data_IF_897526124033
#
_entry.id   IF_897526124033
#
_cell.length_a   1.000
_cell.length_b   1.000
_cell.length_c   1.000
_cell.angle_alpha   90.00
_cell.angle_beta   90.00
_cell.angle_gamma   90.00
#
_symmetry.space_group_name_H-M   'P 1'
#
loop_
_entity.id
_entity.type
_entity.pdbx_description
1 polymer ?
#
# COMPACT_ATOMS: atom_id res chain seq x y z
N UNK A 1 -12.65 -5.23 25.07
CA UNK A 1 -13.42 -6.21 25.65
C UNK A 1 -14.05 -7.22 24.68
N UNK A 2 -14.67 -6.82 23.65
CA UNK A 2 -15.41 -7.54 22.61
C UNK A 2 -14.03 -8.30 22.16
N UNK A 3 -13.33 -8.32 21.43
CA UNK A 3 -11.82 -8.73 20.91
C UNK A 3 -11.79 -10.40 21.94
N UNK A 4 -11.09 -9.74 23.31
CA UNK A 4 -11.08 -10.37 24.69
C UNK A 4 -12.14 -11.97 24.77
N UNK A 5 -13.22 -11.28 24.43
CA UNK A 5 -14.94 -12.04 25.12
C UNK A 5 -14.90 -13.17 23.72
N UNK A 6 -14.95 -12.80 22.19
CA UNK A 6 -14.36 -13.28 21.59
C UNK A 6 -13.47 -14.50 21.49
N UNK A 7 -12.42 -14.14 21.53
CA UNK A 7 -11.42 -15.23 21.65
C UNK A 7 -11.69 -16.02 22.85
N UNK A 8 -11.88 -15.58 24.04
CA UNK A 8 -12.36 -16.86 25.62
C UNK A 8 -13.22 -17.69 24.93
N UNK A 9 -14.04 -17.18 24.21
CA UNK A 9 -15.75 -18.31 24.28
C UNK A 9 -14.90 -18.86 22.92
N UNK A 10 -14.48 -18.75 21.86
CA UNK A 10 -13.73 -19.59 21.08
C UNK A 10 -12.77 -20.91 21.81
N UNK A 11 -11.59 -20.11 22.41
CA UNK A 11 -10.65 -21.10 23.17
C UNK A 11 -11.31 -22.16 24.28
N UNK A 12 -12.80 -21.51 25.10
CA UNK A 12 -13.55 -22.60 25.91
C UNK A 12 -14.52 -23.66 25.29
N UNK A 13 -14.59 -23.32 23.94
CA UNK A 13 -15.47 -23.94 22.82
C UNK A 13 -16.94 -23.43 22.93
N UNK A 14 -17.06 -22.67 23.90
CA UNK A 14 -18.29 -22.13 24.07
C UNK A 14 -18.86 -21.41 22.60
N UNK A 15 -18.32 -21.30 21.58
CA UNK A 15 -18.19 -20.72 20.27
C UNK A 15 -19.12 -21.89 19.34
N UNK A 16 -18.59 -22.90 19.35
CA UNK A 16 -19.17 -24.02 18.90
C UNK A 16 -20.28 -25.01 19.37
N UNK A 17 -20.55 -25.42 20.89
CA UNK A 17 -21.42 -25.52 21.51
C UNK A 17 -22.54 -25.03 22.06
N UNK A 18 -22.24 -23.66 21.45
CA UNK A 18 -24.04 -22.92 21.73
C UNK A 18 -23.56 -21.45 21.22
N UNK A 19 -23.86 -22.00 19.56
CA UNK A 19 -24.33 -20.78 18.30
C UNK A 19 -24.92 -19.88 18.75
N UNK A 20 -26.20 -20.08 19.50
CA UNK A 20 -27.19 -18.77 19.71
C UNK A 20 -26.36 -17.48 20.28
N UNK A 21 -25.58 -17.97 21.62
CA UNK A 21 -24.91 -16.57 21.92
C UNK A 21 -24.53 -15.65 20.86
N UNK A 22 -23.85 -15.95 19.97
CA UNK A 22 -23.03 -15.32 18.83
C UNK A 22 -24.37 -14.98 17.54
N UNK A 23 -25.17 -16.11 17.18
CA UNK A 23 -26.14 -15.44 16.42
C UNK A 23 -27.30 -14.54 17.07
N UNK A 24 -27.59 -14.45 18.42
CA UNK A 24 -28.53 -13.77 19.38
C UNK A 24 -27.57 -12.12 19.07
N UNK A 25 -26.37 -11.95 19.11
CA UNK A 25 -25.88 -10.66 19.29
C UNK A 25 -25.69 -10.13 18.02
N UNK A 26 -25.37 -10.78 16.73
CA UNK A 26 -25.22 -10.66 15.74
C UNK A 26 -27.01 -9.89 15.16
N UNK A 27 -27.82 -10.79 15.29
CA UNK A 27 -29.36 -10.17 15.14
C UNK A 27 -29.38 -8.43 16.11
N UNK A 28 -29.15 -8.16 17.23
CA UNK A 28 -28.91 -7.07 17.81
C UNK A 28 -28.29 -6.10 17.31
N UNK A 29 -26.87 -6.25 16.51
CA UNK A 29 -25.83 -5.36 16.04
C UNK A 29 -26.38 -5.11 14.87
N UNK A 30 -26.67 -6.19 13.89
CA UNK A 30 -27.53 -5.99 12.87
C UNK A 30 -28.35 -5.29 12.65
N UNK A 31 -29.56 -4.87 13.76
CA UNK A 31 -30.46 -4.51 13.71
C UNK A 31 -30.01 -3.00 13.88
N UNK A 32 -29.79 -2.71 14.98
CA UNK A 32 -28.80 -1.60 15.26
C UNK A 32 -28.14 -0.79 14.07
N UNK A 33 -26.76 -1.57 13.39
CA UNK A 33 -26.90 -1.23 12.17
C UNK A 33 -27.30 -0.40 11.06
N UNK A 34 -28.54 -0.89 11.08
CA UNK A 34 -29.75 -0.15 9.78
C UNK A 34 -30.37 0.96 10.72
N UNK A 35 -30.21 1.20 11.87
CA UNK A 35 -31.11 2.56 12.55
C UNK A 35 -30.60 3.69 11.62
N UNK A 36 -31.81 4.61 11.92
CA UNK A 36 -31.47 5.97 11.59
C UNK A 36 -30.81 7.00 12.23
N UNK A 37 -30.56 6.68 13.61
CA UNK A 37 -29.84 6.97 14.28
C UNK A 37 -28.62 7.26 14.52
N UNK A 38 -27.81 8.17 13.94
CA UNK A 38 -25.99 7.76 13.28
C UNK A 38 -25.26 6.94 14.67
N UNK A 39 -25.21 7.57 15.99
CA UNK A 39 -25.09 6.52 17.06
C UNK A 39 -25.42 5.49 17.31
N UNK A 40 -26.15 4.65 17.14
CA UNK A 40 -26.67 3.57 17.39
C UNK A 40 -25.80 2.69 15.94
N UNK A 41 -26.43 3.90 14.93
CA UNK A 41 -25.39 2.88 13.60
C UNK A 41 -24.24 2.89 13.77
N UNK A 42 -23.47 3.76 13.83
CA UNK A 42 -21.96 3.81 14.25
C UNK A 42 -21.84 3.00 15.17
N UNK A 43 -22.16 2.77 16.23
CA UNK A 43 -21.53 1.98 17.44
C UNK A 43 -21.81 0.75 16.87
N UNK A 44 -22.96 0.00 16.82
CA UNK A 44 -22.85 -1.26 16.26
C UNK A 44 -22.48 -1.19 15.46
N UNK A 45 -21.95 -0.66 14.02
CA UNK A 45 -21.10 -1.34 13.40
C UNK A 45 -19.33 -1.14 13.53
N UNK A 46 -18.72 -0.36 14.86
CA UNK A 46 -17.68 -0.35 15.13
C UNK A 46 -17.88 -1.80 16.18
N UNK A 47 -18.86 -2.04 16.88
CA UNK A 47 -19.06 -3.48 17.79
C UNK A 47 -18.73 -4.39 16.64
N UNK A 48 -19.78 -4.61 15.36
CA UNK A 48 -19.79 -5.54 14.36
C UNK A 48 -18.46 -6.18 14.21
N UNK A 49 -17.57 -4.78 13.18
CA UNK A 49 -16.45 -5.09 12.93
C UNK A 49 -15.43 -5.46 13.63
N UNK A 50 -15.35 -4.91 15.22
CA UNK A 50 -14.49 -5.77 16.06
C UNK A 50 -14.50 -7.40 16.27
N UNK A 51 -16.29 -7.73 16.17
CA UNK A 51 -16.08 -8.91 16.43
C UNK A 51 -15.72 -9.91 14.88
N UNK A 52 -15.89 -8.98 13.77
CA UNK A 52 -15.16 -9.62 12.93
C UNK A 52 -13.76 -9.95 12.59
N UNK A 53 -12.95 -8.24 12.97
CA UNK A 53 -11.50 -8.53 13.20
C UNK A 53 -11.00 -9.92 14.44
N UNK A 54 -11.62 -9.70 15.03
CA UNK A 54 -11.73 -11.04 16.20
C UNK A 54 -12.07 -12.33 15.96
N UNK A 55 -13.17 -12.42 15.38
CA UNK A 55 -13.81 -13.87 14.77
C UNK A 55 -12.33 -14.22 13.03
N UNK A 56 -11.96 -12.88 12.71
CA UNK A 56 -11.02 -13.28 11.40
C UNK A 56 -9.47 -13.88 12.12
N UNK A 57 -9.24 -13.85 13.27
CA UNK A 57 -7.74 -14.08 14.17
C UNK A 57 -8.23 -15.55 15.03
N UNK A 58 -9.34 -15.53 15.15
CA UNK A 58 -9.80 -16.97 15.57
C UNK A 58 -10.05 -18.16 14.48
N UNK A 59 -10.25 -17.54 13.41
CA UNK A 59 -10.45 -18.44 11.86
C UNK A 59 -8.87 -18.81 12.02
N UNK A 60 -7.33 -17.82 11.56
CA UNK A 60 -6.64 -18.11 11.54
C UNK A 60 -5.67 -19.18 12.37
N UNK A 61 -6.25 -18.74 13.68
CA UNK A 61 -5.77 -19.54 14.36
C UNK A 61 -6.12 -21.72 14.43
N UNK A 62 -7.49 -21.36 13.74
CA UNK A 62 -8.30 -22.56 13.59
C UNK A 62 -7.53 -23.50 12.13
N UNK A 63 -7.76 -22.51 11.31
CA UNK A 63 -7.48 -23.21 10.35
C UNK A 63 -5.42 -23.49 10.20
N UNK A 64 -4.31 -22.90 11.16
CA UNK A 64 -3.36 -23.03 11.36
C UNK A 64 -3.45 -24.73 12.05
N UNK A 65 -4.13 -24.86 13.16
CA UNK A 65 -4.46 -25.79 13.96
C UNK A 65 -4.87 -26.91 13.11
N UNK A 66 -5.70 -26.59 12.33
CA UNK A 66 -5.99 -28.21 11.11
C UNK A 66 -5.26 -28.02 10.33
N UNK A 67 -4.46 -27.37 9.84
CA UNK A 67 -3.03 -28.01 8.94
C UNK A 67 -2.22 -28.55 9.79
N UNK A 68 -1.82 -28.05 11.26
CA UNK A 68 -0.76 -28.98 11.78
C UNK A 68 -1.08 -30.25 11.97
N UNK A 69 -2.61 -30.62 12.43
CA UNK A 69 -3.34 -32.12 12.54
C UNK A 69 -3.18 -32.48 11.51
N UNK A 70 -3.55 -32.11 10.26
CA UNK A 70 -3.27 -33.16 8.52
C UNK A 70 -1.92 -32.84 8.62
N UNK A 71 -0.99 -32.39 8.82
CA UNK A 71 0.30 -32.81 8.32
C UNK A 71 0.71 -33.87 9.20
N UNK A 72 0.47 -33.86 11.03
CA UNK A 72 0.63 -35.16 11.78
C UNK A 72 0.24 -36.51 10.79
N UNK A 73 -1.09 -36.40 10.55
CA UNK A 73 -1.92 -37.66 9.69
C UNK A 73 -1.12 -38.04 8.73
N UNK A 74 -0.56 -37.54 7.45
CA UNK A 74 0.03 -37.21 6.42
C UNK A 74 1.69 -38.46 7.27
N UNK A 75 2.20 -37.64 8.28
CA UNK A 75 3.36 -37.85 8.54
C UNK A 75 3.01 -39.24 9.17
N UNK A 76 1.73 -39.56 9.82
CA UNK A 76 1.91 -41.06 10.50
C UNK A 76 1.69 -41.96 9.17
N UNK A 77 0.54 -41.76 8.39
CA UNK A 77 0.49 -42.55 7.41
C UNK A 77 1.61 -42.63 6.12
N UNK A 78 2.69 -41.64 6.31
CA UNK A 78 3.91 -42.04 5.74
C UNK A 78 4.77 -43.45 6.48
N UNK A 79 4.77 -43.71 7.60
CA UNK A 79 5.38 -44.78 8.21
C UNK A 79 5.14 -46.55 7.43
N UNK A 80 4.24 -46.49 7.06
CA UNK A 80 3.29 -47.42 6.51
C UNK A 80 3.17 -48.49 8.00
N UNK A 81 3.80 -50.12 7.68
CA UNK A 81 3.52 -50.71 8.02
C UNK A 81 4.03 -50.48 9.90
N UNK A 82 5.13 -49.98 10.00
CA UNK A 82 5.31 -49.53 11.29
C UNK A 82 4.18 -49.01 11.87
N UNK A 83 3.20 -48.16 11.36
CA UNK A 83 1.91 -47.25 11.46
C UNK A 83 1.45 -47.74 13.07
N UNK A 84 0.88 -47.57 14.08
CA UNK A 84 0.30 -47.46 14.99
C UNK A 84 -1.46 -47.06 14.60
N UNK A 85 -2.17 -48.42 14.04
CA UNK A 85 -3.68 -48.40 13.68
C UNK A 85 -4.56 -47.51 14.61
N UNK A 86 -4.21 -47.62 15.46
CA UNK A 86 -5.04 -47.10 17.03
C UNK A 86 -4.98 -45.64 17.19
N UNK A 87 -3.55 -45.52 17.18
CA UNK A 87 -3.11 -44.38 16.94
C UNK A 87 -3.30 -42.99 15.86
N UNK A 88 -3.39 -43.67 14.78
CA UNK A 88 -3.41 -42.82 13.33
C UNK A 88 -4.84 -42.83 13.27
N UNK A 89 -6.14 -43.98 13.75
CA UNK A 89 -7.66 -43.19 13.75
C UNK A 89 -7.95 -42.04 14.38
N UNK A 90 -7.01 -42.21 15.85
CA UNK A 90 -6.99 -40.96 16.77
C UNK A 90 -6.91 -39.92 16.06
N UNK A 91 -5.56 -39.53 15.38
CA UNK A 91 -5.24 -38.83 14.69
C UNK A 91 -6.31 -38.03 13.63
N UNK A 92 -6.82 -39.09 12.83
CA UNK A 92 -7.89 -38.68 11.64
C UNK A 92 -8.66 -38.27 12.20
N UNK A 93 -9.31 -38.64 13.60
CA UNK A 93 -10.55 -38.07 14.25
C UNK A 93 -10.44 -36.49 14.45
N UNK A 94 -9.27 -36.25 15.31
CA UNK A 94 -8.59 -35.05 15.49
C UNK A 94 -8.48 -34.05 14.31
N UNK A 95 -7.84 -34.25 13.66
CA UNK A 95 -8.12 -33.37 12.07
C UNK A 95 -9.17 -33.28 11.50
N UNK A 96 -10.23 -34.41 11.46
CA UNK A 96 -11.35 -34.20 11.30
C UNK A 96 -12.47 -33.14 11.91
N UNK A 97 -12.30 -33.00 13.27
CA UNK A 97 -12.86 -32.13 14.36
C UNK A 97 -12.59 -30.79 13.91
N UNK A 98 -11.12 -30.89 13.76
CA UNK A 98 -10.31 -29.57 13.20
C UNK A 98 -10.79 -28.80 11.94
N UNK A 99 -11.33 -29.94 11.13
CA UNK A 99 -11.90 -29.26 9.82
C UNK A 99 -13.08 -28.51 10.18
N UNK A 100 -14.00 -29.37 10.68
CA UNK A 100 -15.22 -29.14 10.97
C UNK A 100 -15.32 -27.46 11.96
N UNK A 101 -14.23 -27.23 12.96
CA UNK A 101 -14.53 -26.47 13.52
C UNK A 101 -13.86 -25.33 12.92
N UNK A 102 -12.95 -25.00 11.65
CA UNK A 102 -12.46 -24.25 10.12
C UNK A 102 -13.38 -23.75 9.62
N UNK A 103 -14.26 -24.92 9.12
CA UNK A 103 -15.37 -24.48 8.39
C UNK A 103 -16.65 -23.83 8.76
N UNK A 104 -16.49 -23.75 10.27
CA UNK A 104 -17.97 -23.50 11.14
C UNK A 104 -17.23 -22.05 10.99
N UNK A 105 -16.25 -22.08 11.75
CA UNK A 105 -15.55 -20.20 11.69
C UNK A 105 -15.64 -19.38 10.55
N UNK A 106 -15.22 -20.22 9.52
CA UNK A 106 -15.26 -19.77 8.12
C UNK A 106 -16.51 -19.00 8.27
N UNK A 107 -17.58 -19.98 8.46
CA UNK A 107 -18.86 -19.75 7.94
C UNK A 107 -19.66 -18.57 8.63
N UNK A 108 -19.30 -18.60 10.11
CA UNK A 108 -19.37 -17.79 10.76
C UNK A 108 -19.14 -16.08 10.55
N UNK A 109 -18.01 -16.17 10.15
CA UNK A 109 -16.57 -15.13 9.95
C UNK A 109 -17.90 -14.39 8.60
N UNK A 110 -18.10 -15.10 7.35
CA UNK A 110 -18.20 -14.83 5.89
C UNK A 110 -19.50 -14.15 6.47
N UNK A 111 -20.68 -15.16 7.60
CA UNK A 111 -22.04 -14.24 7.54
C UNK A 111 -22.04 -12.82 7.91
N UNK A 112 -20.92 -12.48 9.10
CA UNK A 112 -20.99 -11.24 9.59
C UNK A 112 -20.60 -10.24 9.26
N UNK A 113 -19.18 -10.40 8.21
CA UNK A 113 -19.11 -9.81 7.47
C UNK A 113 -19.76 -9.20 5.96
N UNK A 114 -20.80 -10.25 5.51
CA UNK A 114 -21.60 -10.09 4.50
C UNK A 114 -22.68 -8.83 5.07
N UNK A 115 -23.69 -9.82 6.36
CA UNK A 115 -24.35 -8.58 6.54
C UNK A 115 -24.09 -7.30 7.34
N UNK A 116 -22.74 -7.10 7.92
CA UNK A 116 -22.32 -6.04 8.32
C UNK A 116 -22.25 -5.05 7.44
N UNK A 117 -20.33 -6.04 6.82
CA UNK A 117 -19.46 -4.69 5.75
C UNK A 117 -20.08 -4.14 4.88
N UNK A 118 -20.83 -5.57 4.11
CA UNK A 118 -21.33 -5.31 2.60
C UNK A 118 -22.44 -4.00 2.17
N UNK A 119 -22.80 -3.98 3.64
CA UNK A 119 -23.86 -2.55 3.82
C UNK A 119 -23.70 -1.28 4.11
N UNK A 120 -22.57 -1.46 5.17
CA UNK A 120 -21.91 -0.06 5.55
C UNK A 120 -21.01 0.78 5.25
N UNK A 121 -19.65 -0.54 4.51
CA UNK A 121 -18.58 0.50 3.92
C UNK A 121 -19.15 1.57 2.82
N UNK A 122 -20.33 1.53 2.29
CA UNK A 122 -20.94 2.99 1.37
C UNK A 122 -22.16 3.40 2.89
N UNK A 123 -21.60 4.21 3.43
CA UNK A 123 -22.69 4.34 4.68
C UNK A 123 -22.78 5.94 4.33
N UNK A 124 -23.79 6.60 4.24
CA UNK A 124 -23.45 8.48 4.36
C UNK A 124 -22.49 8.58 5.81
N UNK A 125 -22.13 8.10 6.36
CA UNK A 125 -21.12 8.74 7.50
C UNK A 125 -19.94 8.11 7.12
N UNK A 126 -18.30 9.26 7.19
CA UNK A 126 -17.55 9.02 6.53
C UNK A 126 -16.92 8.03 8.13
N UNK A 127 -16.93 8.54 8.68
CA UNK A 127 -16.64 7.36 9.93
C UNK A 127 -16.64 6.46 9.62
N UNK A 128 -17.54 5.59 9.51
CA UNK A 128 -18.46 4.37 9.47
C UNK A 128 -17.60 3.91 8.47
N UNK A 129 -17.94 4.72 6.92
CA UNK A 129 -17.00 4.28 6.24
C UNK A 129 -15.34 4.07 6.07
N UNK A 130 -14.77 4.86 6.56
CA UNK A 130 -13.53 4.77 7.36
C UNK A 130 -12.90 3.17 8.16
N UNK A 131 -13.80 3.14 9.32
CA UNK A 131 -13.50 2.17 9.92
C UNK A 131 -14.12 0.68 9.73
N UNK A 132 -15.04 0.46 8.27
CA UNK A 132 -14.87 -0.36 7.26
C UNK A 132 -13.24 -0.89 6.75
N UNK A 133 -12.94 0.45 6.04
CA UNK A 133 -11.51 0.34 5.78
C UNK A 133 -10.65 -0.26 6.35
N UNK A 134 -10.30 -0.18 7.57
CA UNK A 134 -9.84 -0.22 8.33
C UNK A 134 -10.05 -2.17 8.87
N UNK A 135 -11.17 -1.83 9.20
CA UNK A 135 -11.70 -3.65 9.07
C UNK A 135 -11.04 -4.60 8.19
N UNK A 136 -11.18 -3.69 6.94
CA UNK A 136 -11.47 -4.74 6.05
C UNK A 136 -9.70 -5.26 5.66
N UNK A 137 -8.78 -4.08 5.93
CA UNK A 137 -7.39 -4.25 6.24
C UNK A 137 -6.68 -5.20 6.71
N UNK A 138 -7.09 -5.36 8.60
CA UNK A 138 -7.27 -6.26 9.56
C UNK A 138 -7.27 -7.08 9.49
N UNK A 139 -8.91 -8.00 8.52
CA UNK A 139 -8.89 -9.01 8.23
C UNK A 139 -8.02 -10.17 6.75
N UNK A 140 -8.00 -8.83 6.04
CA UNK A 140 -6.87 -9.60 4.81
C UNK A 140 -5.13 -9.34 5.57
N UNK A 141 -5.21 -8.92 6.42
CA UNK A 141 -3.71 -9.41 7.09
C UNK A 141 -3.92 -10.89 7.98
N UNK A 142 -4.59 -10.47 8.60
CA UNK A 142 -4.81 -11.44 9.88
C UNK A 142 -5.39 -12.88 9.08
N UNK A 143 -6.34 -12.93 8.41
CA UNK A 143 -6.79 -14.09 7.87
C UNK A 143 -6.70 -14.45 6.50
N UNK A 144 -5.78 -14.11 5.46
CA UNK A 144 -5.37 -14.13 4.08
C UNK A 144 -6.07 -15.04 3.11
N UNK A 145 -5.86 -15.99 4.11
CA UNK A 145 -6.68 -17.32 3.19
C UNK A 145 -8.56 -17.27 2.91
N UNK A 146 -8.48 -16.40 3.96
CA UNK A 146 -10.24 -15.92 3.69
C UNK A 146 -10.21 -14.77 2.75
N UNK A 147 -9.60 -13.36 3.15
CA UNK A 147 -10.09 -12.05 2.38
C UNK A 147 -9.09 -11.36 1.80
N UNK A 148 -8.07 -12.33 1.39
CA UNK A 148 -6.93 -11.82 0.47
C UNK A 148 -6.82 -12.26 -1.46
N UNK A 149 -8.37 -11.61 -1.30
CA UNK A 149 -8.78 -12.11 -2.69
C UNK A 149 -9.00 -11.12 -3.50
N UNK A 150 -9.61 -11.62 -4.83
CA UNK A 150 -9.47 -10.09 -5.88
C UNK A 150 -11.44 -9.69 -5.49
N UNK A 151 -12.27 -10.20 -4.61
CA UNK A 151 -13.33 -9.92 -4.30
C UNK A 151 -13.41 -8.97 -2.73
N UNK A 152 -12.65 -9.12 -2.28
CA UNK A 152 -12.55 -8.29 -1.13
C UNK A 152 -11.24 -7.08 -1.63
N UNK A 153 -10.31 -7.55 -2.29
CA UNK A 153 -9.45 -6.22 -2.37
C UNK A 153 -10.32 -5.26 -3.56
N UNK A 154 -11.41 -5.91 -4.24
CA UNK A 154 -12.40 -5.00 -4.75
C UNK A 154 -12.68 -3.35 -4.26
N UNK A 155 -13.10 -3.75 -2.62
CA UNK A 155 -13.92 -2.66 -2.17
C UNK A 155 -12.88 -1.26 -1.90
N UNK A 156 -11.06 -2.19 -1.13
CA UNK A 156 -10.37 -1.17 -1.24
C UNK A 156 -10.13 -0.21 -2.55
N UNK A 157 -10.07 -0.98 -3.71
CA UNK A 157 -10.28 0.01 -5.43
C UNK A 157 -11.02 0.45 -5.24
N UNK A 158 -12.28 0.13 -4.79
CA UNK A 158 -13.79 1.60 -4.95
C UNK A 158 -13.65 2.52 -4.44
N UNK A 159 -12.87 2.48 -2.96
CA UNK A 159 -13.21 3.71 -1.69
C UNK A 159 -11.79 4.30 -1.80
N UNK A 160 -10.83 4.14 -3.10
CA UNK A 160 -10.22 4.69 -3.75
C UNK A 160 -10.70 6.25 -3.94
N UNK A 161 -12.10 5.99 -4.80
CA UNK A 161 -12.37 7.12 -5.13
C UNK A 161 -13.37 7.54 -4.35
N UNK A 162 -13.65 7.52 -2.79
CA UNK A 162 -14.50 8.04 -1.62
C UNK A 162 -14.14 9.87 -1.88
N UNK A 163 -15.26 10.45 -2.17
CA UNK A 163 -15.06 11.33 -1.43
C UNK A 163 -14.57 12.16 -0.47
N UNK A 164 -14.76 11.63 0.21
CA UNK A 164 -13.90 12.31 1.82
C UNK A 164 -12.38 11.76 2.14
N UNK A 165 -11.63 12.52 1.83
CA UNK A 165 -9.87 12.60 1.91
C UNK A 165 -9.75 11.25 3.18
N UNK A 166 -10.21 11.48 4.33
CA UNK A 166 -9.77 10.63 5.34
C UNK A 166 -10.29 8.85 5.52
N UNK A 167 -10.99 8.74 4.24
CA UNK A 167 -11.13 7.17 3.51
C UNK A 167 -10.18 6.74 3.05
N UNK A 168 -10.24 7.46 1.65
CA UNK A 168 -9.39 7.50 0.64
C UNK A 168 -7.47 7.35 1.75
N UNK A 169 -7.15 8.36 2.55
CA UNK A 169 -5.82 8.27 3.25
C UNK A 169 -5.87 6.72 3.94
N UNK A 170 -7.07 6.41 4.70
CA UNK A 170 -6.96 4.72 5.20
C UNK A 170 -7.15 3.68 4.30
N UNK A 171 -7.61 3.65 2.93
CA UNK A 171 -7.69 2.59 2.24
C UNK A 171 -5.90 2.94 1.75
N UNK A 172 -5.51 4.02 1.17
CA UNK A 172 -3.64 3.95 1.26
C UNK A 172 -2.88 3.52 2.10
N UNK A 173 -2.97 3.69 3.63
CA UNK A 173 -2.66 3.08 4.57
C UNK A 173 -2.49 1.92 4.47
N UNK A 174 -3.59 1.09 4.39
CA UNK A 174 -4.17 -0.22 4.58
C UNK A 174 -3.54 -0.58 3.14
N UNK A 175 -2.93 -0.39 1.94
CA UNK A 175 -2.44 -0.93 0.63
C UNK A 175 -0.84 -0.89 0.92
N UNK A 176 -0.64 0.43 1.56
CA UNK A 176 1.25 0.67 2.18
C UNK A 176 1.47 -0.78 2.66
N UNK A 177 0.41 -1.11 3.87
CA UNK A 177 0.71 -2.45 4.88
C UNK A 177 1.17 -3.23 3.98
N UNK A 178 0.47 -3.62 3.19
CA UNK A 178 -0.31 -4.67 2.30
C UNK A 178 1.41 -4.87 1.15
N UNK A 179 1.75 -3.89 0.51
CA UNK A 179 2.73 -3.61 -0.40
C UNK A 179 3.90 -3.56 0.68
N UNK A 180 3.73 -3.66 2.24
CA UNK A 180 5.68 -3.80 3.01
C UNK A 180 5.49 -5.51 3.49
N UNK A 181 4.58 -6.32 2.94
CA UNK A 181 4.34 -7.69 3.50
C UNK A 181 4.85 -8.23 1.99
N UNK A 182 5.71 -9.33 2.06
CA UNK A 182 6.58 -9.62 0.71
C UNK A 182 5.52 -10.94 0.31
N UNK A 183 5.08 -11.68 1.08
CA UNK A 183 4.40 -12.77 0.76
C UNK A 183 2.50 -12.21 0.07
N UNK A 184 2.58 -10.64 0.50
CA UNK A 184 1.30 -10.35 -0.10
C UNK A 184 1.30 -9.66 -1.69
N UNK A 185 2.70 -9.50 -2.44
CA UNK A 185 2.83 -8.26 -3.50
C UNK A 185 2.34 -9.09 -4.57
N UNK A 186 2.66 -10.63 -4.49
CA UNK A 186 2.61 -11.54 -5.65
C UNK A 186 0.84 -11.35 -5.96
N UNK A 187 -0.32 -11.24 -4.68
CA UNK A 187 -1.49 -11.28 -4.96
C UNK A 187 -1.79 -10.16 -5.20
N UNK A 188 -1.34 -8.85 -5.32
CA UNK A 188 -1.55 -7.60 -5.24
C UNK A 188 -1.43 -6.79 -6.98
N UNK A 189 -0.70 -7.98 -7.78
CA UNK A 189 -0.53 -7.52 -8.98
C UNK A 189 -1.75 -7.62 -9.88
N UNK A 190 -2.34 -7.86 -9.57
CA UNK A 190 -3.78 -7.65 -10.74
C UNK A 190 -4.28 -6.90 -9.83
N UNK A 191 -5.12 -6.42 -8.97
CA UNK A 191 -5.23 -5.08 -8.27
C UNK A 191 -4.29 -4.03 -8.87
N UNK A 192 -3.45 -4.04 -8.47
CA UNK A 192 -2.46 -2.92 -9.31
C UNK A 192 -2.54 -2.76 -11.02
N UNK A 193 -2.52 -3.27 -11.60
CA UNK A 193 -2.89 -3.44 -12.84
C UNK A 193 -4.57 -2.84 -13.30
N UNK A 194 -5.13 -2.78 -12.21
CA UNK A 194 -6.91 -2.43 -12.45
C UNK A 194 -6.89 -0.91 -11.92
N UNK A 195 -5.55 -0.60 -10.52
CA UNK A 195 -6.24 0.40 -9.95
C UNK A 195 -5.58 1.14 -10.10
N UNK A 196 -3.93 1.21 -10.39
CA UNK A 196 -2.76 2.09 -10.78
C UNK A 196 -2.67 3.30 -11.17
N UNK A 197 -3.42 3.52 -11.89
CA UNK A 197 -3.76 4.72 -12.72
C UNK A 197 -4.73 5.73 -11.55
N UNK A 198 -5.58 4.93 -11.10
CA UNK A 198 -6.46 6.03 -9.66
C UNK A 198 -5.43 6.02 -8.52
N UNK A 199 -4.41 5.34 -8.05
CA UNK A 199 -3.30 5.74 -6.99
C UNK A 199 -2.44 6.92 -7.44
N UNK A 200 -1.92 6.68 -8.88
CA UNK A 200 -1.20 8.02 -9.52
C UNK A 200 -2.09 8.91 -9.24
N UNK A 201 -3.13 8.86 -9.91
CA UNK A 201 -4.14 9.94 -9.60
C UNK A 201 -4.60 10.72 -8.23
N UNK A 202 -4.49 9.59 -7.50
CA UNK A 202 -4.77 10.65 -6.35
C UNK A 202 -3.58 11.13 -5.88
N UNK A 203 -2.37 10.45 -5.74
CA UNK A 203 -1.05 11.09 -5.28
C UNK A 203 -0.58 12.37 -5.80
N UNK A 204 -1.27 12.25 -7.23
CA UNK A 204 -0.84 13.74 -7.91
C UNK A 204 -1.69 14.84 -8.24
N UNK A 205 -3.07 14.45 -7.75
CA UNK A 205 -4.30 15.34 -7.98
C UNK A 205 -4.91 15.54 -6.66
N UNK A 206 -4.40 14.88 -5.49
CA UNK A 206 -5.58 15.12 -4.36
C UNK A 206 -5.38 15.98 -3.92
N UNK A 207 -6.94 16.91 -3.09
CA UNK A 207 -7.14 17.91 -2.69
C UNK A 207 -6.44 18.51 -1.47
N UNK A 208 -6.51 17.16 -0.30
CA UNK A 208 -5.25 17.16 0.62
C UNK A 208 -3.93 16.75 0.66
N UNK A 209 -2.98 17.72 0.99
CA UNK A 209 -1.78 17.26 0.98
C UNK A 209 -1.16 16.20 1.41
N UNK A 210 -1.77 15.88 2.90
CA UNK A 210 -1.25 14.54 3.69
C UNK A 210 -1.71 12.80 2.30
N UNK A 211 -2.61 13.09 1.58
CA UNK A 211 -3.51 12.44 1.18
C UNK A 211 -2.67 11.91 0.03
N UNK A 212 -1.76 12.86 -0.67
CA UNK A 212 -1.07 13.18 -2.03
C UNK A 212 0.48 12.46 -0.84
N UNK A 213 1.08 12.77 0.09
CA UNK A 213 2.02 12.40 0.56
C UNK A 213 1.73 10.79 0.63
N UNK A 214 0.90 10.38 1.00
CA UNK A 214 0.82 9.00 1.81
C UNK A 214 0.65 8.21 0.45
N UNK A 215 0.00 8.72 -1.25
CA UNK A 215 -0.09 8.34 -1.91
C UNK A 215 1.41 8.51 -3.04
N UNK A 216 1.94 8.94 -2.88
CA UNK A 216 3.72 9.23 -3.42
C UNK A 216 4.19 7.78 -2.45
N UNK A 217 4.17 7.88 -1.12
CA UNK A 217 4.68 6.92 -0.34
C UNK A 217 4.02 5.46 -1.15
N UNK A 218 3.12 5.13 -1.17
CA UNK A 218 2.35 3.64 -1.92
C UNK A 218 2.99 4.05 -2.99
N UNK A 219 3.24 4.61 -4.11
CA UNK A 219 3.95 4.39 -5.53
C UNK A 219 5.35 4.18 -5.54
N UNK A 220 5.66 4.46 -3.75
CA UNK A 220 7.28 4.24 -4.09
C UNK A 220 7.30 2.48 -3.84
N UNK A 221 6.60 2.14 -3.09
CA UNK A 221 6.39 0.78 -3.04
C UNK A 221 6.14 0.04 -4.30
N UNK A 222 5.33 0.40 -4.64
CA UNK A 222 4.71 0.10 -6.23
C UNK A 222 6.41 -0.31 -7.05
N UNK A 223 7.11 1.27 -7.63
CA UNK A 223 8.38 1.72 -7.78
C UNK A 223 9.30 0.27 -7.40
N UNK A 224 9.29 0.00 -6.42
CA UNK A 224 10.28 -0.96 -5.85
C UNK A 224 9.99 -2.57 -6.36
N UNK A 225 8.70 -2.69 -6.52
CA UNK A 225 8.29 -4.07 -6.97
C UNK A 225 8.24 -3.96 -8.44
N UNK A 226 8.53 -3.13 -9.39
CA UNK A 226 8.26 -2.75 -10.89
C UNK A 226 7.16 -3.48 -11.35
N UNK A 227 6.28 -2.20 -10.24
CA UNK A 227 4.47 -2.36 -10.93
C UNK A 227 3.93 -0.98 -11.49
N UNK A 228 4.82 -0.27 -11.44
CA UNK A 228 4.75 1.54 -12.24
C UNK A 228 5.26 1.27 -13.61
N UNK A 229 4.54 2.27 -14.54
CA UNK A 229 5.02 2.46 -15.69
C UNK A 229 6.09 3.91 -15.70
N UNK A 230 7.06 3.71 -17.11
CA UNK A 230 7.42 5.55 -16.32
C UNK A 230 6.67 6.94 -16.69
N UNK A 231 5.51 6.49 -17.48
CA UNK A 231 4.54 7.62 -17.69
C UNK A 231 4.46 8.06 -16.02
N UNK A 232 3.89 7.16 -15.10
CA UNK A 232 3.21 7.13 -13.61
C UNK A 232 4.74 7.53 -13.15
N UNK A 233 6.00 7.47 -12.96
CA UNK A 233 7.05 8.02 -12.59
C UNK A 233 7.36 9.21 -12.89
N UNK A 234 7.09 9.68 -13.86
CA UNK A 234 7.04 10.86 -14.22
C UNK A 234 6.07 11.68 -13.39
N UNK A 235 4.88 11.58 -13.51
CA UNK A 235 3.87 11.61 -13.04
C UNK A 235 3.99 12.27 -11.78
N UNK A 236 4.64 11.02 -10.92
CA UNK A 236 4.63 11.49 -9.33
C UNK A 236 5.78 12.47 -9.23
N UNK A 237 7.12 11.80 -9.88
CA UNK A 237 8.52 12.39 -10.02
C UNK A 237 7.96 14.42 -9.93
N UNK A 238 6.88 14.86 -10.91
CA UNK A 238 6.46 16.21 -11.31
C UNK A 238 6.85 17.17 -9.45
N UNK A 239 5.83 15.92 -8.92
CA UNK A 239 5.37 16.63 -7.31
C UNK A 239 6.79 16.93 -6.46
N UNK A 240 7.74 17.07 -7.18
CA UNK A 240 8.87 17.83 -6.31
C UNK A 240 8.47 19.42 -6.65
N UNK A 241 7.87 19.68 -7.47
CA UNK A 241 7.04 21.34 -7.60
C UNK A 241 5.88 21.45 -6.87
N UNK A 242 5.35 20.37 -6.08
CA UNK A 242 4.07 20.02 -5.16
C UNK A 242 4.19 21.87 -4.23
N UNK A 243 2.83 22.56 -4.15
CA UNK A 243 3.33 23.98 -3.41
C UNK A 243 3.52 23.11 -1.51
N UNK A 244 3.17 22.01 -1.08
CA UNK A 244 2.99 21.67 0.07
C UNK A 244 4.61 20.93 -0.10
N UNK A 245 5.17 21.45 1.43
CA UNK A 245 6.03 21.14 1.61
C UNK A 245 6.38 19.60 1.92
N UNK A 246 5.42 18.89 2.32
CA UNK A 246 5.32 17.85 2.74
C UNK A 246 5.35 16.98 2.11
N UNK A 247 4.50 16.86 0.49
CA UNK A 247 4.64 16.17 -0.94
C UNK A 247 6.29 16.52 -1.46
N UNK A 248 6.64 17.18 -1.14
CA UNK A 248 8.03 17.90 -1.60
C UNK A 248 8.65 16.89 -0.72
N UNK A 249 8.97 17.09 0.03
CA UNK A 249 9.87 16.50 0.91
C UNK A 249 9.53 14.06 0.29
N UNK A 250 8.03 14.33 0.82
CA UNK A 250 8.25 12.58 0.55
C UNK A 250 8.40 12.33 -1.24
N UNK A 251 8.25 12.88 -1.97
CA UNK A 251 8.48 12.97 -3.11
C UNK A 251 10.28 12.67 -3.67
N UNK A 252 10.92 13.67 -2.47
CA UNK A 252 12.38 13.63 -3.03
C UNK A 252 12.96 12.37 -2.96
N UNK A 253 12.62 11.38 -1.88
CA UNK A 253 13.05 10.26 -2.22
C UNK A 253 12.68 9.47 -3.15
N UNK A 254 11.47 9.24 -3.48
CA UNK A 254 11.05 8.38 -4.77
C UNK A 254 11.75 9.21 -5.81
N UNK A 255 12.17 10.49 -6.38
CA UNK A 255 13.35 10.80 -7.69
C UNK A 255 14.24 10.59 -7.16
N UNK A 256 14.97 10.36 -5.93
CA UNK A 256 16.38 10.07 -6.27
C UNK A 256 16.33 8.81 -6.24
N UNK A 257 15.66 7.97 -6.18
CA UNK A 257 15.84 6.72 -6.55
C UNK A 257 15.79 6.40 -7.85
N UNK A 258 14.92 7.24 -8.51
CA UNK A 258 14.57 7.09 -9.85
C UNK A 258 15.62 7.59 -10.48
N UNK A 259 16.08 8.77 -10.36
CA UNK A 259 17.25 8.87 -10.79
C UNK A 259 18.45 8.37 -11.02
N UNK A 260 18.99 7.37 -9.44
CA UNK A 260 20.07 6.39 -9.52
C UNK A 260 19.54 5.18 -10.70
N UNK A 261 17.97 5.19 -10.72
CA UNK A 261 18.02 4.10 -11.42
C UNK A 261 18.10 4.12 -13.02
N UNK A 262 17.68 5.59 -13.60
CA UNK A 262 18.07 5.94 -14.51
C UNK A 262 19.56 6.43 -15.10
N UNK A 263 20.42 6.56 -13.98
CA UNK A 263 21.63 6.81 -14.17
C UNK A 263 21.96 5.08 -14.63
N UNK A 264 21.93 4.47 -13.48
CA UNK A 264 22.42 3.07 -13.39
C UNK A 264 22.12 2.56 -15.48
N UNK A 265 21.26 2.82 -15.51
CA UNK A 265 20.48 2.31 -16.95
C UNK A 265 21.26 2.61 -18.18
N UNK A 266 21.70 4.19 -18.13
CA UNK A 266 22.66 5.11 -19.03
C UNK A 266 23.54 4.26 -18.92
N UNK A 267 24.36 4.23 -17.78
CA UNK A 267 25.60 3.49 -17.59
C UNK A 267 25.69 2.16 -18.67
N UNK A 268 24.66 0.82 -18.02
CA UNK A 268 24.73 0.36 -18.71
C UNK A 268 24.72 -0.16 -19.99
N UNK A 269 23.64 1.34 -20.59
CA UNK A 269 23.67 1.17 -22.42
C UNK A 269 25.26 1.78 -22.90
N UNK A 270 25.80 2.61 -22.07
CA UNK A 270 27.10 2.76 -22.40
C UNK A 270 27.78 1.73 -22.61
N UNK A 271 28.12 0.50 -21.81
CA UNK A 271 28.90 -0.75 -21.74
C UNK A 271 29.63 -0.39 -20.11
N UNK A 272 29.13 0.09 -19.34
CA UNK A 272 29.40 -0.03 -17.94
C UNK A 272 30.19 1.68 -17.53
N UNK A 273 30.91 1.24 -16.45
CA UNK A 273 31.75 2.34 -15.67
C UNK A 273 33.08 2.83 -16.41
N UNK A 274 33.50 1.49 -16.76
CA UNK A 274 34.86 1.84 -17.68
C UNK A 274 34.78 2.23 -19.04
N UNK A 275 33.89 2.39 -19.45
CA UNK A 275 33.56 2.90 -21.10
C UNK A 275 33.37 4.38 -20.75
N UNK A 276 32.42 4.61 -19.29
CA UNK A 276 31.82 5.64 -18.96
C UNK A 276 33.15 6.56 -18.69
N UNK A 277 34.19 6.43 -18.18
CA UNK A 277 35.44 6.78 -18.21
C UNK A 277 36.34 7.62 -19.15
N UNK A 278 36.22 6.28 -19.97
CA UNK A 278 37.21 6.95 -21.02
C UNK A 278 36.35 7.70 -21.79
N UNK A 279 34.86 7.82 -21.61
CA UNK A 279 34.18 9.08 -22.95
C UNK A 279 33.97 10.55 -21.96
N UNK A 280 34.94 10.43 -20.40
CA UNK A 280 34.78 12.02 -19.84
C UNK A 280 35.40 12.88 -20.39
N UNK A 281 35.55 14.30 -20.45
CA UNK A 281 36.77 14.90 -21.24
C UNK A 281 37.63 14.69 -20.29
N UNK A 282 39.20 15.27 -21.32
CA UNK A 282 40.64 14.86 -20.35
C UNK A 282 40.48 16.11 -19.61
N UNK A 283 41.20 16.56 -18.74
CA UNK A 283 41.57 17.12 -17.67
C UNK A 283 42.70 18.05 -18.30
N UNK A 284 42.83 19.46 -18.57
CA UNK A 284 43.67 20.09 -18.53
C UNK A 284 44.78 20.41 -16.66
N UNK A 285 45.78 20.05 -16.73
CA UNK A 285 47.08 20.59 -16.10
C UNK A 285 46.59 21.79 -14.77
N UNK A 286 45.95 22.85 -15.73
CA UNK A 286 45.30 23.84 -15.14
C UNK A 286 43.79 23.76 -14.27
N UNK A 287 43.10 22.92 -14.79
CA UNK A 287 41.56 22.72 -14.72
C UNK A 287 41.71 21.99 -12.96
N UNK A 288 40.39 22.32 -12.30
CA UNK A 288 39.74 21.98 -11.35
C UNK A 288 39.49 20.67 -11.40
N UNK A 289 40.20 19.40 -10.41
CA UNK A 289 40.40 18.03 -11.00
C UNK A 289 38.82 17.81 -9.76
N UNK A 290 37.77 17.98 -10.57
CA UNK A 290 36.44 17.63 -9.76
C UNK A 290 35.74 16.15 -10.05
N UNK A 291 35.25 15.25 -9.43
CA UNK A 291 34.82 13.79 -9.40
C UNK A 291 33.86 13.74 -10.40
N UNK A 292 34.01 13.26 -11.93
CA UNK A 292 33.57 13.52 -12.96
C UNK A 292 32.14 12.45 -13.24
N UNK A 293 32.94 11.46 -12.68
CA UNK A 293 32.28 9.93 -12.56
C UNK A 293 30.28 10.41 -11.93
N UNK A 294 30.45 10.97 -11.23
CA UNK A 294 28.94 11.51 -10.84
C UNK A 294 28.47 13.07 -12.04
N UNK A 295 28.66 13.33 -12.49
CA UNK A 295 27.97 14.17 -13.32
C UNK A 295 26.91 13.83 -14.01
N UNK A 296 26.86 12.68 -14.56
CA UNK A 296 26.11 11.97 -15.42
C UNK A 296 24.79 11.91 -14.62
N UNK A 297 24.80 11.75 -13.35
CA UNK A 297 23.86 11.94 -12.37
C UNK A 297 23.37 13.18 -12.08
N UNK A 298 24.12 14.26 -12.37
CA UNK A 298 23.59 15.57 -12.53
C UNK A 298 22.64 15.85 -13.42
N UNK A 299 23.42 15.57 -14.69
CA UNK A 299 22.86 15.84 -15.79
C UNK A 299 21.69 14.74 -15.88
N UNK A 300 21.28 13.78 -15.94
CA UNK A 300 19.88 13.04 -15.72
C UNK A 300 19.08 13.78 -14.77
N UNK A 301 19.48 14.54 -13.56
CA UNK A 301 18.60 15.35 -12.53
C UNK A 301 18.21 16.40 -12.99
N UNK A 302 19.16 17.25 -14.18
CA UNK A 302 18.72 18.17 -14.70
C UNK A 302 17.83 18.41 -15.84
N UNK A 303 17.86 17.32 -17.25
CA UNK A 303 16.90 16.74 -17.75
C UNK A 303 16.19 16.72 -17.13
N UNK A 304 15.52 15.61 -16.44
CA UNK A 304 13.74 15.20 -15.58
C UNK A 304 13.51 16.41 -15.07
N UNK A 305 14.48 17.30 -14.33
CA UNK A 305 13.77 18.52 -13.98
C UNK A 305 13.21 19.74 -15.08
N UNK A 306 13.98 19.89 -16.11
CA UNK A 306 13.64 20.60 -17.40
C UNK A 306 12.18 20.09 -17.85
N UNK A 307 12.24 19.52 -17.77
CA UNK A 307 10.98 18.18 -18.48
C UNK A 307 10.05 17.86 -17.94
N UNK A 308 10.09 18.34 -16.50
CA UNK A 308 8.98 18.44 -15.42
C UNK A 308 8.52 19.95 -15.62
N UNK A 309 9.55 20.76 -15.55
CA UNK A 309 8.89 22.22 -15.90
C UNK A 309 8.34 22.48 -17.33
N UNK A 310 8.50 21.87 -18.24
CA UNK A 310 8.00 22.21 -19.21
C UNK A 310 6.45 21.81 -19.88
N UNK A 311 5.80 23.02 -19.46
CA UNK A 311 4.31 22.77 -19.47
C UNK A 311 3.74 21.94 -20.63
N UNK A 312 4.50 21.67 -21.41
CA UNK A 312 3.82 21.03 -22.89
C UNK A 312 4.17 19.19 -22.33
N UNK A 313 4.80 19.27 -21.49
CA UNK A 313 4.56 17.91 -21.09
C UNK A 313 3.37 17.18 -20.15
N UNK A 314 2.74 18.39 -19.69
CA UNK A 314 2.00 18.04 -18.83
C UNK A 314 0.46 17.86 -19.53
N UNK A 315 0.37 16.12 -18.90
CA UNK A 315 -1.34 15.14 -19.06
C UNK A 315 -2.20 16.06 -19.80
N UNK A 316 -2.59 16.05 -20.76
CA UNK A 316 -3.89 16.65 -21.19
C UNK A 316 -5.39 16.60 -20.39
N UNK A 317 -5.15 15.49 -19.49
CA UNK A 317 -6.27 15.27 -18.30
C UNK A 317 -5.97 16.38 -17.07
N UNK A 318 -4.97 17.16 -17.35
CA UNK A 318 -4.51 18.59 -16.03
C UNK A 318 -4.86 20.08 -16.94
N UNK A 319 -4.52 19.96 -17.99
CA UNK A 319 -5.31 21.19 -18.70
C UNK A 319 -7.03 21.33 -18.56
N UNK A 320 -6.92 20.16 -18.35
CA UNK A 320 -8.80 20.22 -18.15
C UNK A 320 -9.33 20.71 -16.98
N UNK A 321 -8.39 20.76 -15.82
CA UNK A 321 -8.74 20.75 -14.40
C UNK A 321 -8.55 22.75 -14.35
N UNK A 322 -8.00 23.63 -15.41
CA UNK A 322 -7.87 24.90 -15.67
C UNK A 322 -9.55 25.66 -16.12
N UNK A 323 -10.85 25.53 -15.47
CA UNK A 323 -11.53 26.23 -15.26
C UNK A 323 -11.30 27.41 -14.05
N UNK A 324 -11.66 28.60 -14.72
CA UNK A 324 -11.29 29.71 -13.66
C UNK A 324 -11.82 29.23 -11.82
N UNK A 325 -10.64 29.06 -11.48
CA UNK A 325 -10.57 28.72 -10.39
C UNK A 325 -10.34 26.94 -9.79
N UNK A 326 -9.50 26.43 -10.50
CA UNK A 326 -8.52 25.18 -10.75
C UNK A 326 -7.53 25.92 -9.52
N UNK A 327 -7.42 24.62 -7.95
CA UNK A 327 -6.06 24.94 -7.10
C UNK A 327 -4.89 24.22 -8.07
N UNK A 328 -4.43 25.39 -8.32
CA UNK A 328 -3.12 25.38 -8.81
C UNK A 328 -2.16 24.50 -7.20
N UNK A 329 -1.80 23.17 -7.79
CA UNK A 329 -0.83 22.30 -6.71
C UNK A 329 0.25 22.54 -7.01
N UNK A 330 0.94 23.05 -8.06
CA UNK A 330 2.07 23.42 -8.30
C UNK A 330 2.54 24.59 -7.48
N UNK A 331 3.67 24.92 -7.21
CA UNK A 331 4.70 25.91 -5.80
C UNK A 331 4.39 27.28 -7.13
N UNK A 332 3.34 28.59 -7.15
CA UNK A 332 3.60 29.42 -7.47
C UNK A 332 3.97 30.97 -6.55
N UNK A 333 4.92 30.84 -6.38
CA UNK A 333 5.87 31.93 -5.80
C UNK A 333 7.33 32.61 -6.08
N UNK A 334 7.78 33.65 -5.37
CA UNK A 334 8.95 34.50 -5.30
C UNK A 334 10.32 33.42 -5.67
N UNK A 335 10.18 32.56 -5.15
CA UNK A 335 11.53 31.77 -5.54
C UNK A 335 11.27 30.49 -6.67
N UNK A 336 12.40 30.19 -6.99
CA UNK A 336 12.17 29.48 -8.56
C UNK A 336 11.74 27.60 -7.73
N UNK A 337 11.28 27.62 -9.08
CA UNK A 337 10.64 26.19 -8.79
C UNK A 337 11.88 24.90 -8.33
N UNK A 338 12.55 25.32 -9.04
CA UNK A 338 14.08 24.77 -8.85
C UNK A 338 14.75 24.78 -7.77
N UNK A 339 14.13 25.96 -7.13
CA UNK A 339 15.22 26.25 -5.80
C UNK A 339 14.54 25.35 -4.86
N UNK A 340 13.08 25.24 -5.16
CA UNK A 340 12.61 24.62 -3.60
C UNK A 340 12.41 22.94 -4.50
N UNK A 341 12.44 22.93 -5.50
CA UNK A 341 13.49 21.04 -5.58
C UNK A 341 14.63 20.91 -5.27
N UNK A 342 15.80 21.55 -5.47
CA UNK A 342 16.59 21.79 -5.18
C UNK A 342 16.78 21.68 -3.60
N UNK A 343 16.47 22.73 -2.46
CA UNK A 343 16.12 22.33 -1.07
C UNK A 343 15.43 21.34 -0.63
N UNK A 344 14.69 20.81 -1.03
CA UNK A 344 14.29 19.29 -0.73
C UNK A 344 15.29 18.01 -1.08
N UNK A 345 15.81 18.05 -2.09
CA UNK A 345 16.50 17.19 -2.95
C UNK A 345 18.26 16.98 -2.58
N UNK A 346 18.26 18.21 -1.63
CA UNK A 346 19.58 18.38 -0.73
C UNK A 346 19.83 17.34 -0.03
N UNK A 347 18.54 16.69 1.05
CA UNK A 347 18.80 15.92 2.04
C UNK A 347 18.98 14.66 1.75
N UNK A 348 18.51 14.17 0.37
CA UNK A 348 18.40 12.87 -0.26
C UNK A 348 19.24 12.33 -1.55
N UNK A 349 20.03 13.73 -2.19
CA UNK A 349 20.96 13.54 -2.97
C UNK A 349 22.32 14.31 -2.70
N UNK A 350 22.90 13.46 -2.66
CA UNK A 350 24.73 13.94 -1.86
C UNK A 350 25.47 14.45 -3.39
N UNK A 351 25.30 14.19 -4.49
CA UNK A 351 25.69 15.47 -5.28
C UNK A 351 25.19 16.51 -5.35
N UNK A 352 24.39 16.64 -4.66
CA UNK A 352 23.52 17.81 -4.47
C UNK A 352 24.75 18.75 -3.46
N UNK A 353 25.32 18.28 -2.62
CA UNK A 353 25.12 18.59 -1.55
C UNK A 353 26.86 18.68 -1.59
N UNK A 354 27.61 18.02 -2.58
CA UNK A 354 29.10 18.18 -2.92
C UNK A 354 29.42 19.69 -3.72
N UNK A 355 29.82 20.78 -3.60
CA UNK A 355 30.18 21.95 -4.10
C UNK A 355 30.98 21.56 -4.99
N UNK A 356 32.36 20.90 -4.96
CA UNK A 356 33.53 20.74 -5.36
C UNK A 356 32.58 19.94 -7.06
N UNK A 357 32.02 19.24 -6.54
CA UNK A 357 31.07 18.55 -7.65
C UNK A 357 30.55 19.52 -8.56
N UNK A 358 29.32 20.44 -8.37
CA UNK A 358 28.95 21.33 -8.92
C UNK A 358 30.07 22.36 -9.23
N UNK A 359 31.03 22.68 -8.82
CA UNK A 359 31.53 23.89 -9.24
C UNK A 359 32.07 23.24 -10.46
N UNK A 360 32.79 21.76 -10.58
CA UNK A 360 33.22 21.38 -11.81
C UNK A 360 32.71 21.15 -12.73
N UNK A 361 31.19 20.88 -12.63
CA UNK A 361 30.23 20.83 -13.66
C UNK A 361 29.61 21.73 -14.27
N UNK A 362 29.54 23.13 -13.35
CA UNK A 362 28.62 24.18 -14.11
C UNK A 362 29.40 25.25 -15.37
N UNK A 363 31.02 24.70 -15.31
CA UNK A 363 31.90 25.26 -16.36
C UNK A 363 31.50 24.66 -17.89
N UNK A 364 31.38 23.73 -17.84
CA UNK A 364 31.10 22.49 -18.91
C UNK A 364 29.63 23.15 -19.80
N UNK A 365 29.93 22.70 -20.81
CA UNK A 365 28.68 23.29 -21.94
C UNK A 365 28.28 21.50 -21.77
N UNK A 366 27.15 21.44 -21.84
CA UNK A 366 26.02 20.23 -21.53
C UNK A 366 25.36 20.10 -22.56
#
# INVERSE_FOLDING_TARGET
FLDVLIRSIAEDKLLYNNPELIENIQVWFTSMSTASNRAFRHTSTVVSLCVVTSLSTVASNVSDNAAKSHRMVETERKKGNKTNKQRLRSMEASAKEASQLQEFVEALLKDWFDTIFVHRYRDKDISIRRECMAALGECIVTAPSTFFDGHHLRYMGWMLSDLAPVVRGEVIKQLIRFFKMPDMIGGLKTFTERFRNRMVEIASLDSESHVRASGVELLDLLRENGLLEPDDVDAVGRLVFDADPKVRKTVASFLSESINELCASKIDDIGGLESLEESLPEVDEDSYDAPRLEWLKLKCLSEVLEAYDNEESLPSQIERSHGEGGLTLLAAGADSRFTLAASVLYDTLEEVQDWRMLAGYLPFDH
#
